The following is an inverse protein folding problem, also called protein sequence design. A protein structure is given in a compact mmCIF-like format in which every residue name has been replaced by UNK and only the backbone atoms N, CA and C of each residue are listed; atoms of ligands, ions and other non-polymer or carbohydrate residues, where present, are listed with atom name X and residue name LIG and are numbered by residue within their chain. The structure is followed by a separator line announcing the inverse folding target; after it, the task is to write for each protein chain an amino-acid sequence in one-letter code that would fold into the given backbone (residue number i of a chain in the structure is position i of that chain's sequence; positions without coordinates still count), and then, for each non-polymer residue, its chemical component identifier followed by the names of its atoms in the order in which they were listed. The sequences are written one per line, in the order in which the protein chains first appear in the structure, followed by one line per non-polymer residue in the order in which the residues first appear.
data_IF_726813272427
#
_entry.id   IF_726813272427
#
_cell.length_a   1.000
_cell.length_b   1.000
_cell.length_c   1.000
_cell.angle_alpha   90.00
_cell.angle_beta   90.00
_cell.angle_gamma   90.00
#
_symmetry.space_group_name_H-M   'P 1'
#
loop_
_entity.id
_entity.type
_entity.pdbx_description
1 polymer ?
#
# COMPACT_ATOMS: atom_id res chain seq x y z
N UNK A 1 -8.60 5.58 -6.51
CA UNK A 1 -8.69 3.74 -6.39
C UNK A 1 -8.04 3.59 -7.95
N UNK A 2 -6.80 2.89 -8.00
CA UNK A 2 -5.57 2.78 -8.84
C UNK A 2 -5.54 1.38 -8.89
N UNK A 3 -4.14 0.40 -9.83
CA UNK A 3 -3.64 -0.51 -9.50
C UNK A 3 -2.26 0.43 -9.63
N UNK A 4 -1.15 -0.49 -8.83
CA UNK A 4 0.28 -0.32 -8.77
C UNK A 4 1.04 -1.59 -8.40
N UNK A 5 1.97 -1.36 -9.44
CA UNK A 5 3.15 -2.62 -9.45
C UNK A 5 4.09 -2.14 -8.63
N UNK A 6 4.43 -2.84 -7.33
CA UNK A 6 5.61 -2.90 -6.69
C UNK A 6 6.95 -3.87 -6.50
N UNK A 7 8.23 -3.84 -6.26
CA UNK A 7 8.97 -4.56 -5.70
C UNK A 7 9.22 -5.12 -4.93
N UNK A 8 9.24 -6.37 -4.39
CA UNK A 8 9.22 -7.37 -2.87
C UNK A 8 9.91 -8.24 -2.83
N UNK A 9 10.78 -9.06 -2.34
CA UNK A 9 11.60 -9.90 -1.88
C UNK A 9 10.93 -11.49 -2.74
N UNK A 10 11.54 -11.90 -3.05
CA UNK A 10 11.05 -13.87 -3.73
C UNK A 10 9.70 -14.21 -2.96
N UNK A 11 9.71 -14.34 -1.94
CA UNK A 11 8.86 -15.02 -0.51
C UNK A 11 8.19 -13.88 0.25
N UNK A 12 8.16 -12.84 -0.18
CA UNK A 12 7.04 -11.88 0.19
C UNK A 12 5.83 -12.42 0.53
N UNK A 13 5.26 -12.24 1.43
CA UNK A 13 4.11 -12.55 2.18
C UNK A 13 3.09 -11.10 2.31
N UNK A 14 1.91 -10.60 1.68
CA UNK A 14 1.44 -9.23 2.43
C UNK A 14 1.27 -9.51 3.61
N UNK A 15 1.47 -8.58 4.55
CA UNK A 15 0.85 -9.25 6.23
C UNK A 15 -0.35 -8.31 6.04
N UNK A 16 -0.89 -9.51 7.38
CA UNK A 16 -2.42 -9.07 7.58
C UNK A 16 -2.21 -9.11 8.98
N UNK A 17 -3.21 -7.65 9.40
CA UNK A 17 -3.72 -7.25 10.63
C UNK A 17 -3.67 -9.34 11.71
N UNK A 18 -4.48 -8.78 12.87
CA UNK A 18 -5.09 -9.52 14.03
C UNK A 18 -6.64 -10.01 13.35
N UNK A 19 -6.95 -9.52 12.49
CA UNK A 19 -8.26 -9.26 11.70
C UNK A 19 -8.18 -10.40 10.57
N UNK A 20 -7.19 -10.61 10.08
CA UNK A 20 -6.96 -10.94 8.74
C UNK A 20 -6.71 -10.40 7.66
N UNK A 21 -7.20 -8.77 7.57
CA UNK A 21 -7.36 -7.72 6.67
C UNK A 21 -6.01 -7.82 6.10
N UNK A 22 -5.85 -6.87 4.94
CA UNK A 22 -4.29 -6.93 5.06
C UNK A 22 -3.91 -5.52 4.99
N UNK A 23 -2.35 -5.41 5.58
CA UNK A 23 -1.98 -3.94 6.49
C UNK A 23 -1.69 -3.02 5.01
N UNK A 24 -1.89 -1.78 5.03
CA UNK A 24 -1.36 -0.72 4.04
C UNK A 24 0.13 -1.27 3.94
N UNK A 25 0.67 -0.93 2.55
CA UNK A 25 1.88 -0.63 2.58
C UNK A 25 2.44 0.97 2.28
N UNK A 26 2.88 1.42 3.74
CA UNK A 26 3.56 2.78 3.92
C UNK A 26 4.41 2.75 2.61
N UNK A 27 4.32 4.27 2.01
CA UNK A 27 4.83 5.24 1.25
C UNK A 27 6.48 5.77 1.57
N UNK A 28 6.51 5.80 3.26
CA UNK A 28 7.32 6.58 3.96
C UNK A 28 7.88 5.50 4.64
N UNK A 29 9.37 5.96 5.73
CA UNK A 29 9.90 5.15 6.56
C UNK A 29 9.11 4.75 7.41
N UNK A 30 9.09 4.03 8.19
CA UNK A 30 8.81 3.45 9.81
C UNK A 30 9.14 5.28 10.50
N UNK A 31 10.78 5.43 10.46
CA UNK A 31 11.23 6.68 11.51
C UNK A 31 10.30 7.53 11.03
N UNK A 32 9.74 8.39 9.94
CA UNK A 32 9.45 9.16 9.60
C UNK A 32 8.07 8.63 10.06
N UNK A 33 7.47 8.40 9.52
CA UNK A 33 5.96 7.86 10.54
C UNK A 33 5.91 7.88 11.41
N UNK A 34 6.90 7.74 12.24
CA UNK A 34 6.64 7.41 13.76
C UNK A 34 6.92 8.67 14.34
N UNK A 35 8.02 9.48 13.39
CA UNK A 35 8.37 11.08 14.15
C UNK A 35 7.14 12.24 13.77
N UNK A 36 6.15 11.91 12.60
CA UNK A 36 5.04 12.28 12.33
C UNK A 36 4.13 12.46 13.27
N UNK A 37 4.06 10.99 13.84
CA UNK A 37 2.93 10.50 14.68
C UNK A 37 3.57 11.21 16.26
N UNK A 38 4.43 10.88 16.59
CA UNK A 38 4.78 11.77 17.65
C UNK A 38 4.44 12.96 17.82
N UNK A 39 5.17 13.99 16.81
CA UNK A 39 4.87 15.28 16.81
C UNK A 39 3.35 15.52 16.62
N UNK A 40 2.58 14.71 16.07
CA UNK A 40 0.92 15.44 16.01
C UNK A 40 0.22 14.83 17.14
N UNK A 41 0.83 14.01 17.98
CA UNK A 41 0.46 13.57 19.28
C UNK A 41 1.00 14.81 20.46
N UNK A 42 2.81 15.24 20.06
CA UNK A 42 2.43 16.59 21.08
C UNK A 42 1.88 17.61 21.16
N UNK A 43 1.21 17.69 20.04
CA UNK A 43 0.12 19.06 18.95
C UNK A 43 -1.02 18.62 20.07
N UNK A 44 -1.49 17.88 19.98
CA UNK A 44 -2.47 16.98 20.19
C UNK A 44 -3.03 17.62 22.03
N UNK A 45 -1.83 17.08 23.06
CA UNK A 45 -1.59 17.10 24.20
C UNK A 45 -1.46 18.48 24.58
N UNK A 46 -0.93 19.75 23.82
CA UNK A 46 -1.26 20.74 23.87
C UNK A 46 -2.69 21.87 23.64
N UNK A 47 -3.23 20.89 22.64
CA UNK A 47 -4.55 21.42 22.20
C UNK A 47 -4.26 22.29 21.12
N UNK A 48 -3.05 22.12 20.54
CA UNK A 48 -2.40 22.52 19.18
C UNK A 48 -2.13 22.04 17.35
N UNK A 49 -2.65 20.47 18.22
CA UNK A 49 -3.35 19.92 16.69
C UNK A 49 -4.26 20.85 15.85
N UNK A 50 -4.09 21.25 14.38
CA UNK A 50 -4.67 21.49 13.50
C UNK A 50 -6.38 21.18 13.43
N UNK A 51 -6.39 19.79 13.43
CA UNK A 51 -7.98 18.98 14.09
C UNK A 51 -8.28 19.67 14.89
N UNK A 52 -7.63 19.74 15.71
CA UNK A 52 -8.34 20.29 17.35
C UNK A 52 -8.77 21.50 17.27
N UNK A 53 -7.98 22.53 16.43
CA UNK A 53 -8.00 24.13 16.30
C UNK A 53 -8.93 24.14 15.15
N UNK A 54 -9.54 23.06 14.50
CA UNK A 54 -10.65 23.11 13.52
C UNK A 54 -11.82 22.99 14.26
N UNK A 55 -12.12 22.23 15.28
CA UNK A 55 -12.83 21.84 16.51
C UNK A 55 -13.16 20.17 15.88
N UNK A 56 -12.26 19.49 15.39
CA UNK A 56 -12.39 17.96 14.55
C UNK A 56 -11.69 17.45 16.12
N UNK A 57 -11.94 16.02 16.44
CA UNK A 57 -12.74 15.21 16.61
C UNK A 57 -12.05 15.61 18.74
N UNK A 58 -13.03 16.27 18.81
CA UNK A 58 -13.31 16.90 19.78
C UNK A 58 -13.99 15.98 20.94
N UNK A 59 -14.19 15.01 20.53
CA UNK A 59 -14.77 13.61 21.49
C UNK A 59 -13.61 12.94 21.97
N UNK A 60 -12.15 12.88 21.65
CA UNK A 60 -11.66 12.09 21.69
C UNK A 60 -10.19 12.34 22.87
N UNK A 61 -9.90 12.04 23.96
CA UNK A 61 -9.21 12.68 25.09
C UNK A 61 -7.70 12.43 24.95
N UNK A 62 -7.58 11.28 23.42
CA UNK A 62 -6.18 11.18 23.52
C UNK A 62 -5.97 11.14 21.80
N UNK A 63 -4.92 11.08 21.14
CA UNK A 63 -4.80 11.42 19.83
C UNK A 63 -4.77 10.12 19.05
N UNK A 64 -4.39 8.81 19.80
CA UNK A 64 -4.17 7.54 19.64
C UNK A 64 -6.14 7.23 19.45
N UNK A 65 -6.99 7.84 20.06
CA UNK A 65 -8.00 7.56 19.84
C UNK A 65 -8.74 8.10 18.55
N UNK A 66 -7.98 9.23 18.25
CA UNK A 66 -8.47 9.88 16.68
C UNK A 66 -8.36 9.44 15.67
N UNK A 67 -6.85 9.36 15.54
CA UNK A 67 -5.46 9.08 14.33
C UNK A 67 -5.39 7.69 14.87
N UNK A 68 -5.90 6.45 15.50
CA UNK A 68 -5.22 5.46 15.51
C UNK A 68 -3.65 5.32 16.66
N UNK A 69 -3.52 3.94 17.28
CA UNK A 69 -2.48 4.14 17.80
C UNK A 69 -0.86 4.62 16.76
N UNK A 70 0.03 4.18 17.41
CA UNK A 70 1.50 4.65 16.86
C UNK A 70 1.49 3.64 15.69
N UNK A 71 2.63 4.24 14.73
CA UNK A 71 2.74 3.45 13.80
C UNK A 71 3.70 1.95 14.04
N UNK A 72 2.66 0.72 13.45
CA UNK A 72 3.11 -0.10 14.25
C UNK A 72 4.47 -0.72 13.23
N UNK A 73 5.44 -1.39 14.21
CA UNK A 73 7.15 -1.79 13.59
C UNK A 73 6.79 -3.01 12.52
N UNK A 74 5.45 -3.81 12.57
CA UNK A 74 5.21 -4.73 12.01
C UNK A 74 4.56 -4.56 10.51
N UNK A 75 4.30 -3.39 10.28
CA UNK A 75 3.93 -2.87 9.12
C UNK A 75 4.83 -3.14 7.99
N UNK A 76 4.28 -3.15 6.81
CA UNK A 76 5.27 -3.41 5.40
C UNK A 76 5.76 -1.55 5.30
N UNK A 77 6.86 -1.17 5.30
CA UNK A 77 7.61 -0.13 5.57
C UNK A 77 8.40 -0.23 3.74
N UNK A 78 7.98 1.03 2.73
CA UNK A 78 8.49 0.18 1.38
C UNK A 78 10.09 0.46 1.56
N UNK A 79 10.43 1.60 2.57
CA UNK A 79 11.58 1.67 3.08
C UNK A 79 12.46 0.66 3.15
N UNK A 80 12.14 -1.08 3.62
CA UNK A 80 12.70 -1.78 3.84
C UNK A 80 13.44 -2.29 2.90
N UNK A 81 13.49 -2.52 2.11
CA UNK A 81 14.60 -3.52 0.91
C UNK A 81 15.00 -3.00 -0.23
N UNK A 82 16.51 -2.92 0.07
CA UNK A 82 17.30 -2.45 -1.42
C UNK A 82 17.10 -2.71 -2.23
N UNK A 83 17.33 -2.30 -3.80
CA UNK A 83 16.83 -2.87 -5.11
C UNK A 83 17.53 -4.33 -5.31
N UNK A 84 18.45 -4.87 -4.36
CA UNK A 84 19.00 -5.89 -4.28
C UNK A 84 18.37 -6.92 -3.90
N UNK A 85 17.42 -6.64 -2.38
CA UNK A 85 16.65 -7.33 -1.77
C UNK A 85 14.70 -7.86 -2.78
N UNK A 86 14.29 -6.02 -3.00
CA UNK A 86 13.00 -5.91 -4.24
C UNK A 86 13.84 -6.61 -5.17
N UNK A 87 13.57 -7.93 -5.68
CA UNK A 87 13.43 -8.77 -7.06
C UNK A 87 12.39 -9.26 -7.87
N UNK A 88 11.37 -9.43 -6.91
CA UNK A 88 9.85 -9.50 -7.80
C UNK A 88 9.08 -8.61 -7.78
N UNK A 89 8.08 -8.47 -8.62
CA UNK A 89 6.90 -7.59 -9.22
C UNK A 89 5.66 -8.19 -8.57
N UNK A 90 4.99 -7.33 -7.82
CA UNK A 90 3.80 -7.45 -7.55
C UNK A 90 2.58 -6.31 -7.89
N UNK A 91 1.44 -6.83 -8.32
CA UNK A 91 0.27 -5.48 -8.82
C UNK A 91 -0.60 -5.53 -7.49
N UNK A 92 -0.69 -4.23 -6.93
CA UNK A 92 -1.82 -3.70 -6.17
C UNK A 92 -2.94 -3.08 -5.95
N UNK A 93 -3.70 -3.23 -5.08
CA UNK A 93 -4.80 -2.20 -5.25
C UNK A 93 -4.94 -0.59 -4.42
N UNK A 94 -5.04 0.22 -5.01
CA UNK A 94 -4.78 1.25 -4.38
C UNK A 94 -6.74 1.90 -4.21
N UNK A 95 -6.69 1.85 -2.62
CA UNK A 95 -6.72 3.06 -2.10
C UNK A 95 -6.59 2.34 -0.30
N UNK A 96 -6.84 1.46 0.13
CA UNK A 96 -5.83 0.96 0.86
C UNK A 96 -4.88 0.22 0.81
N UNK A 97 -3.97 0.11 0.03
CA UNK A 97 -2.81 -0.34 0.00
C UNK A 97 -2.09 -1.58 0.35
N UNK A 98 -2.77 -2.77 0.79
CA UNK A 98 -2.47 -3.78 1.14
C UNK A 98 -3.10 -5.07 0.61
N UNK A 99 -3.65 -5.22 -0.37
CA UNK A 99 -4.23 -5.70 -1.35
C UNK A 99 -3.26 -6.45 -2.19
N UNK A 100 -2.30 -7.58 -2.10
CA UNK A 100 -1.52 -7.73 -3.85
C UNK A 100 -2.79 -8.39 -4.61
N UNK A 101 -2.95 -8.15 -5.58
CA UNK A 101 -3.54 -8.57 -6.67
C UNK A 101 -3.23 -9.84 -7.36
N UNK A 102 -1.69 -9.68 -7.36
CA UNK A 102 -1.36 -10.88 -8.09
C UNK A 102 -0.24 -11.63 -7.12
N UNK A 103 0.23 -12.89 -7.10
CA UNK A 103 1.51 -13.22 -6.80
C UNK A 103 3.15 -12.89 -6.95
N UNK A 104 4.11 -12.92 -6.02
CA UNK A 104 5.50 -12.66 -6.60
C UNK A 104 5.98 -13.07 -7.61
N UNK A 105 6.44 -12.26 -8.55
CA UNK A 105 6.74 -13.30 -9.59
C UNK A 105 8.19 -12.47 -10.00
N UNK A 106 9.53 -13.26 -10.14
CA UNK A 106 10.56 -12.84 -10.47
C UNK A 106 10.84 -11.63 -11.83
N UNK A 107 10.32 -11.82 -12.92
CA UNK A 107 10.13 -11.29 -14.17
C UNK A 107 9.05 -10.78 -14.59
N UNK A 108 9.34 -9.40 -15.11
CA UNK A 108 8.25 -8.54 -15.57
C UNK A 108 7.20 -9.33 -16.54
N UNK A 109 7.67 -10.29 -17.45
CA UNK A 109 7.12 -10.79 -18.12
C UNK A 109 6.11 -12.21 -18.22
N UNK A 110 6.82 -12.48 -16.34
CA UNK A 110 5.27 -13.48 -15.81
C UNK A 110 4.22 -13.22 -15.20
N UNK A 111 4.67 -11.70 -14.65
CA UNK A 111 3.86 -11.03 -14.12
C UNK A 111 2.47 -10.50 -15.26
N UNK A 112 3.12 -9.81 -16.59
CA UNK A 112 2.49 -9.49 -17.31
C UNK A 112 1.53 -10.98 -18.43
N UNK A 113 1.92 -11.84 -18.16
CA UNK A 113 1.52 -13.30 -18.68
C UNK A 113 0.52 -13.59 -17.95
N UNK A 114 0.95 -13.57 -16.17
CA UNK A 114 -0.49 -13.75 -15.81
C UNK A 114 -1.34 -12.20 -15.81
N UNK A 115 -1.39 -11.83 -15.89
CA UNK A 115 -2.34 -10.65 -15.79
C UNK A 115 -3.42 -10.55 -17.54
N UNK A 116 -2.78 -11.12 -18.09
CA UNK A 116 -3.19 -11.42 -20.03
C UNK A 116 -4.22 -12.91 -20.08
N UNK A 117 -3.60 -13.63 -18.61
CA UNK A 117 -4.31 -14.46 -19.19
C UNK A 117 -5.35 -14.99 -18.07
N UNK A 118 -5.02 -14.74 -16.63
CA UNK A 118 -5.74 -15.00 -15.63
C UNK A 118 -7.02 -14.11 -15.21
N UNK A 119 -8.03 -13.93 -14.59
CA UNK A 119 -8.96 -12.84 -14.40
C UNK A 119 -8.36 -12.52 -13.44
N UNK A 120 -8.54 -10.97 -13.32
CA UNK A 120 -8.30 -10.08 -11.80
C UNK A 120 -8.36 -10.78 -10.33
N UNK A 121 -8.17 -10.38 -9.52
CA UNK A 121 -8.59 -10.77 -8.17
C UNK A 121 -10.24 -10.59 -7.69
N UNK A 122 -11.16 -9.50 -8.92
CA UNK A 122 -12.69 -9.26 -8.98
C UNK A 122 -12.92 -10.40 -9.74
N UNK A 123 -12.71 -11.13 -10.23
CA UNK A 123 -13.04 -11.66 -11.37
C UNK A 123 -13.49 -11.78 -12.60
N UNK A 124 -13.02 -10.56 -12.92
CA UNK A 124 -12.99 -9.72 -13.96
C UNK A 124 -11.97 -10.62 -15.68
N UNK A 125 -12.48 -10.40 -16.50
CA UNK A 125 -11.32 -11.73 -17.54
C UNK A 125 -10.21 -10.49 -17.66
N UNK A 126 -9.38 -11.36 -17.97
CA UNK A 126 -7.53 -10.92 -18.36
C UNK A 126 -7.80 -9.46 -18.86
N UNK A 127 -6.64 -9.09 -18.68
CA UNK A 127 -5.83 -7.83 -19.53
C UNK A 127 -5.79 -8.02 -20.85
N UNK A 128 -5.67 -7.16 -22.18
CA UNK A 128 -5.00 -7.89 -23.18
C UNK A 128 -3.15 -7.38 -22.65
N UNK A 129 -2.54 -8.19 -23.25
CA UNK A 129 -1.07 -7.86 -23.13
C UNK A 129 -0.64 -7.09 -23.26
N UNK A 130 -0.98 -5.99 -24.36
CA UNK A 130 -0.87 -4.85 -24.62
C UNK A 130 -1.08 -3.95 -23.13
N UNK A 131 -1.78 -3.91 -22.93
CA UNK A 131 -2.38 -3.31 -21.61
C UNK A 131 -1.68 -3.66 -20.67
N UNK A 132 -1.29 -5.08 -20.20
CA UNK A 132 -0.56 -5.50 -19.14
C UNK A 132 0.57 -4.74 -19.35
N UNK A 133 1.70 -4.98 -20.56
CA UNK A 133 3.21 -4.38 -21.06
C UNK A 133 3.12 -2.93 -20.44
N UNK A 134 1.59 -2.33 -21.14
CA UNK A 134 1.93 -0.41 -20.64
C UNK A 134 1.92 -0.69 -18.93
N UNK A 135 0.88 -1.40 -18.04
CA UNK A 135 0.43 -1.50 -16.74
C UNK A 135 2.17 -1.76 -15.81
N UNK A 136 2.70 -2.81 -16.40
CA UNK A 136 4.03 -2.81 -15.66
C UNK A 136 5.66 -2.39 -16.14
N UNK A 137 5.39 -1.43 -17.51
CA UNK A 137 6.28 -0.58 -17.57
C UNK A 137 5.74 0.98 -16.43
N UNK A 138 4.98 1.02 -16.74
CA UNK A 138 4.36 2.74 -16.24
C UNK A 138 4.16 2.69 -14.73
N UNK A 139 4.10 1.01 -14.01
CA UNK A 139 4.23 1.36 -12.61
C UNK A 139 3.02 1.14 -11.60
N UNK A 140 2.04 1.96 -12.63
CA UNK A 140 1.12 2.56 -11.97
C UNK A 140 -0.27 2.81 -13.02
N UNK A 141 -1.50 2.28 -12.80
CA UNK A 141 -2.76 3.10 -13.85
C UNK A 141 -4.29 3.50 -12.58
N UNK A 142 -4.56 4.35 -13.13
CA UNK A 142 -5.70 5.21 -12.51
C UNK A 142 -7.17 3.89 -12.87
N UNK A 143 -7.69 3.45 -11.82
CA UNK A 143 -9.08 2.58 -11.85
C UNK A 143 -10.16 2.74 -13.15
N UNK A 144 -9.93 4.24 -13.96
CA UNK A 144 -10.94 4.80 -15.09
C UNK A 144 -10.56 4.35 -15.98
N UNK A 145 -9.06 3.95 -16.52
CA UNK A 145 -8.53 3.13 -17.52
C UNK A 145 -8.59 1.71 -17.38
N UNK A 146 -9.90 1.74 -19.38
CA UNK A 146 -10.15 0.38 -19.38
C UNK A 146 -8.75 0.32 -20.12
N UNK A 147 -8.27 -1.07 -19.68
CA UNK A 147 -7.07 -1.92 -20.46
C UNK A 147 -7.87 -2.91 -21.13
N UNK A 148 -8.42 -2.24 -21.68
CA UNK A 148 -9.03 -3.17 -23.24
C UNK A 148 -8.36 -3.14 -24.50
#
# INVERSE_FOLDING_TARGET
MGREIRRVPPAWEHPKDSEGEYQPIADESYEEAMDEWIEAHRQWLRGEHPDQLLGLGAEYQFYAEWDGGPPAVDLSWRERWTEGEATHWVMYENVSEGTPLTPAFATREELVHFLSTQPDFWGQGPMSREAAEALVQKGHAPSGVRLR
#
